data_IF_205312091775
#
_entry.id   IF_205312091775
#
_cell.length_a   1.000
_cell.length_b   1.000
_cell.length_c   1.000
_cell.angle_alpha   90.00
_cell.angle_beta   90.00
_cell.angle_gamma   90.00
#
_symmetry.space_group_name_H-M   'P 1'
#
loop_
_entity.id
_entity.type
_entity.pdbx_description
1 polymer ?
#
# COMPACT_ATOMS: atom_id res chain seq x y z
N UNK A 1 -28.98 19.25 18.66
CA UNK A 1 -27.57 19.89 18.25
C UNK A 1 -26.96 18.49 17.99
N UNK A 2 -27.02 17.73 16.71
CA UNK A 2 -26.43 16.34 16.08
C UNK A 2 -24.64 16.45 16.38
N UNK A 3 -24.19 15.64 17.74
CA UNK A 3 -22.62 15.56 17.52
C UNK A 3 -22.52 13.87 17.05
N UNK A 4 -22.95 13.65 15.71
CA UNK A 4 -22.58 12.32 15.76
C UNK A 4 -22.96 11.49 14.05
N UNK A 5 -22.32 12.00 13.61
CA UNK A 5 -21.71 11.67 12.09
C UNK A 5 -20.33 11.87 11.34
N UNK A 6 -19.35 11.44 11.60
CA UNK A 6 -18.05 10.83 10.94
C UNK A 6 -17.27 9.98 10.94
N UNK A 7 -17.28 8.71 12.40
CA UNK A 7 -16.70 8.23 12.35
C UNK A 7 -16.53 6.36 11.46
N UNK A 8 -17.48 6.23 10.65
CA UNK A 8 -17.64 5.09 10.16
C UNK A 8 -17.73 5.52 8.04
N UNK A 9 -17.90 6.36 8.00
CA UNK A 9 -17.73 6.38 6.29
C UNK A 9 -17.12 5.54 6.06
N UNK A 10 -15.63 4.99 6.05
CA UNK A 10 -14.40 4.59 5.44
C UNK A 10 -14.22 3.08 5.98
N UNK A 11 -14.12 2.27 5.67
CA UNK A 11 -13.39 1.25 6.21
C UNK A 11 -12.19 0.46 5.69
N UNK A 12 -11.36 -0.16 6.59
CA UNK A 12 -9.76 0.05 5.92
C UNK A 12 -9.50 -1.77 5.61
N UNK A 13 -9.33 -2.66 4.58
CA UNK A 13 -9.37 -3.59 4.56
C UNK A 13 -7.64 -3.89 3.91
N UNK A 14 -7.20 -4.48 5.11
CA UNK A 14 -5.56 -5.19 4.95
C UNK A 14 -5.26 -6.39 4.25
N UNK A 15 -4.45 -6.48 3.32
CA UNK A 15 -4.74 -7.76 2.49
C UNK A 15 -3.05 -8.21 3.28
N UNK A 16 -3.19 -9.15 4.33
CA UNK A 16 -1.36 -9.34 4.83
C UNK A 16 -0.93 -10.55 4.10
N UNK A 17 0.31 -10.74 3.83
CA UNK A 17 0.34 -12.09 2.63
C UNK A 17 1.58 -12.64 3.91
N UNK A 18 0.84 -14.00 4.32
CA UNK A 18 1.68 -14.62 5.27
C UNK A 18 0.83 -16.31 5.47
N UNK A 19 1.75 -17.37 5.61
CA UNK A 19 0.74 -18.78 6.11
C UNK A 19 0.63 -18.65 7.20
N UNK A 20 -0.93 -18.22 7.29
CA UNK A 20 -1.58 -17.77 8.74
C UNK A 20 -2.27 -18.88 8.97
N UNK A 21 -2.06 -19.91 9.73
CA UNK A 21 -2.98 -21.03 10.52
C UNK A 21 -3.47 -20.44 12.04
N UNK A 22 -3.31 -19.07 11.59
CA UNK A 22 -3.88 -18.76 13.49
C UNK A 22 -5.10 -17.60 13.19
N UNK A 23 -6.15 -18.39 13.41
CA UNK A 23 -7.60 -17.12 13.51
C UNK A 23 -7.22 -16.72 14.82
N UNK A 24 -6.71 -15.75 15.25
CA UNK A 24 -7.03 -14.94 16.14
C UNK A 24 -7.75 -13.47 15.88
N UNK A 25 -8.81 -13.16 16.35
CA UNK A 25 -9.46 -12.31 16.76
C UNK A 25 -8.84 -10.95 17.27
N UNK A 26 -7.83 -10.24 16.21
CA UNK A 26 -7.46 -8.87 16.51
C UNK A 26 -8.56 -7.81 16.79
N UNK A 27 -8.28 -7.13 17.62
CA UNK A 27 -10.10 -6.33 17.98
C UNK A 27 -9.85 -4.97 17.88
N UNK A 28 -9.63 -4.94 16.18
CA UNK A 28 -9.74 -3.70 15.48
C UNK A 28 -10.73 -3.81 14.31
N UNK A 29 -11.26 -2.38 14.42
CA UNK A 29 -12.60 -2.20 13.36
C UNK A 29 -11.88 -2.43 12.14
N UNK A 30 -11.54 -3.31 11.80
CA UNK A 30 -10.73 -3.45 10.18
C UNK A 30 -10.90 -4.89 9.84
N UNK A 31 -10.69 -5.22 8.48
CA UNK A 31 -10.80 -6.49 8.24
C UNK A 31 -9.65 -7.14 7.75
N UNK A 32 -8.61 -7.53 8.13
CA UNK A 32 -7.76 -8.43 8.18
C UNK A 32 -8.47 -9.97 7.30
N UNK A 33 -7.73 -10.06 5.87
CA UNK A 33 -7.55 -10.83 4.89
C UNK A 33 -6.04 -11.82 4.94
N UNK A 34 -6.48 -12.57 5.59
CA UNK A 34 -5.01 -13.26 5.19
C UNK A 34 -5.05 -15.08 4.05
N UNK A 35 -4.40 -15.01 3.35
CA UNK A 35 -4.17 -16.32 2.35
C UNK A 35 -3.08 -17.36 2.12
N UNK A 36 -3.22 -18.16 2.73
CA UNK A 36 -2.38 -19.46 2.29
C UNK A 36 -2.37 -20.19 1.28
N UNK A 37 -1.07 -20.62 0.96
CA UNK A 37 -0.83 -21.25 -0.39
C UNK A 37 -0.79 -22.55 0.32
N UNK A 38 -1.88 -23.42 -0.92
CA UNK A 38 -2.13 -24.54 -1.13
C UNK A 38 -0.83 -25.55 -2.13
N UNK A 39 -0.64 -26.37 -1.45
CA UNK A 39 0.57 -27.70 -1.63
C UNK A 39 0.85 -27.80 -3.43
N UNK A 40 -0.06 -27.10 -4.15
CA UNK A 40 0.34 -27.45 -5.87
C UNK A 40 0.53 -26.45 -6.24
N UNK A 41 1.29 -25.87 -6.28
CA UNK A 41 2.28 -24.02 -6.61
C UNK A 41 3.53 -24.68 -6.88
N UNK A 42 3.62 -24.82 -7.85
CA UNK A 42 5.22 -25.02 -8.69
C UNK A 42 6.25 -24.01 -7.60
N UNK A 43 7.51 -24.17 -7.17
CA UNK A 43 8.64 -23.22 -6.38
C UNK A 43 9.17 -22.03 -7.09
N UNK A 44 9.12 -22.25 -8.96
CA UNK A 44 9.65 -21.78 -9.59
C UNK A 44 8.56 -20.12 -9.61
N UNK A 45 7.68 -20.21 -9.39
CA UNK A 45 6.70 -18.55 -9.11
C UNK A 45 6.25 -18.14 -7.66
N UNK A 46 7.39 -18.16 -6.61
CA UNK A 46 6.89 -18.40 -5.24
C UNK A 46 7.24 -17.01 -5.03
N UNK A 47 7.99 -16.34 -5.49
CA UNK A 47 8.85 -15.36 -4.87
C UNK A 47 8.39 -13.78 -4.53
N UNK A 48 7.04 -13.40 -4.91
CA UNK A 48 6.43 -12.50 -4.81
C UNK A 48 5.01 -12.07 -4.32
N UNK A 49 3.99 -12.65 -3.84
CA UNK A 49 3.14 -12.83 -3.20
C UNK A 49 1.65 -12.10 -4.25
N UNK A 50 2.16 -12.17 -5.17
CA UNK A 50 1.19 -12.31 -6.50
C UNK A 50 -0.14 -12.81 -6.21
N UNK A 51 -0.04 -14.40 -6.27
CA UNK A 51 -1.55 -15.16 -6.19
C UNK A 51 -2.01 -15.17 -5.13
N UNK A 52 -1.49 -14.79 -3.77
CA UNK A 52 -2.32 -14.02 -2.29
C UNK A 52 -2.81 -12.68 -2.48
N UNK A 53 -2.31 -11.84 -3.06
CA UNK A 53 -2.98 -10.43 -3.39
C UNK A 53 -4.13 -10.76 -4.14
N UNK A 54 -3.88 -11.42 -5.27
CA UNK A 54 -5.08 -11.85 -6.24
C UNK A 54 -6.19 -12.22 -6.12
N UNK A 55 -5.73 -13.61 -5.23
CA UNK A 55 -6.95 -14.12 -4.70
C UNK A 55 -7.51 -13.28 -3.25
N UNK A 56 -7.09 -12.75 -2.39
CA UNK A 56 -7.99 -11.40 -1.51
C UNK A 56 -8.40 -10.62 -2.46
N UNK A 57 -8.18 -10.46 -3.56
CA UNK A 57 -8.88 -8.98 -4.54
C UNK A 57 -9.99 -9.83 -5.19
N UNK A 58 -9.94 -10.94 -5.19
CA UNK A 58 -10.74 -11.97 -6.18
C UNK A 58 -12.35 -12.33 -4.74
N UNK A 59 -11.63 -12.43 -3.60
CA UNK A 59 -12.48 -12.26 -2.53
C UNK A 59 -13.21 -10.99 -2.42
N UNK A 60 -12.59 -9.97 -2.25
CA UNK A 60 -13.03 -8.55 -2.05
C UNK A 60 -14.44 -8.58 -3.13
N UNK A 61 -13.92 -8.98 -4.37
CA UNK A 61 -15.12 -8.80 -5.81
C UNK A 61 -16.89 -9.97 -5.21
N UNK A 62 -15.99 -10.54 -4.98
CA UNK A 62 -17.01 -11.87 -4.16
C UNK A 62 -17.73 -11.09 -2.83
N UNK A 63 -17.46 -10.81 -2.37
CA UNK A 63 -17.79 -10.63 -0.98
C UNK A 63 -17.91 -8.77 -0.20
N UNK A 64 -18.07 -8.33 -0.92
CA UNK A 64 -18.14 -6.08 -0.49
C UNK A 64 -18.91 -6.06 0.03
N UNK A 65 -19.93 -6.40 -0.28
CA UNK A 65 -21.63 -6.14 0.37
C UNK A 65 -21.06 -6.89 2.11
N UNK A 66 -20.90 -8.05 1.60
CA UNK A 66 -20.82 -8.48 3.22
C UNK A 66 -19.70 -7.71 4.15
N UNK A 67 -18.10 -7.23 3.43
CA UNK A 67 -17.42 -6.59 4.28
C UNK A 67 -17.39 -5.16 4.28
N UNK A 68 -18.41 -4.58 3.46
CA UNK A 68 -18.80 -3.15 3.71
C UNK A 68 -19.89 -2.79 4.20
N UNK A 69 -20.60 -3.69 4.96
CA UNK A 69 -22.31 -3.80 6.01
C UNK A 69 -22.78 -2.24 5.88
N UNK A 70 -22.39 -1.40 6.69
CA UNK A 70 -22.95 -0.21 6.59
C UNK A 70 -22.21 0.67 6.19
N UNK A 71 -20.84 0.58 6.25
CA UNK A 71 -19.57 1.53 5.30
C UNK A 71 -20.43 2.09 3.63
N UNK A 72 -20.07 2.89 3.23
CA UNK A 72 -20.38 3.53 2.12
C UNK A 72 -19.61 3.16 1.42
N UNK A 73 -17.51 2.97 1.72
CA UNK A 73 -17.05 3.06 0.83
C UNK A 73 -15.82 1.71 1.63
N UNK A 74 -14.58 1.84 1.13
CA UNK A 74 -13.51 0.75 1.69
C UNK A 74 -12.14 1.07 0.75
N UNK A 75 -11.04 1.27 1.60
CA UNK A 75 -9.84 1.38 0.95
C UNK A 75 -9.23 0.19 0.96
N UNK A 76 -8.76 -0.65 0.32
CA UNK A 76 -7.87 -1.63 0.03
C UNK A 76 -6.44 -1.24 0.13
N UNK A 77 -5.94 -1.98 1.18
CA UNK A 77 -4.09 -1.56 1.61
C UNK A 77 -3.32 -3.16 1.03
N UNK A 78 -1.99 -3.17 0.56
CA UNK A 78 -1.86 -4.09 0.50
C UNK A 78 -0.56 -4.10 1.94
N UNK A 79 -0.46 -4.79 3.17
CA UNK A 79 0.47 -4.98 4.19
C UNK A 79 1.47 -6.04 4.01
N UNK A 80 2.39 -5.61 3.50
CA UNK A 80 3.51 -7.48 3.78
C UNK A 80 3.41 -7.73 5.42
N UNK A 81 3.79 -8.75 5.68
CA UNK A 81 3.94 -9.31 7.46
C UNK A 81 5.06 -8.86 7.79
N UNK A 82 6.56 -8.18 6.92
CA UNK A 82 7.19 -7.93 7.44
C UNK A 82 7.64 -6.64 7.34
N UNK A 83 7.02 -5.61 7.09
CA UNK A 83 6.82 -4.11 6.99
C UNK A 83 6.59 -3.73 8.41
N UNK A 84 7.04 -2.44 8.76
CA UNK A 84 6.75 -1.71 9.50
C UNK A 84 5.86 -0.73 9.56
N UNK A 85 4.89 -0.48 10.24
CA UNK A 85 4.00 0.35 10.16
C UNK A 85 3.60 1.27 11.14
N UNK A 86 3.36 3.00 10.78
CA UNK A 86 3.30 3.42 12.03
C UNK A 86 1.70 3.94 11.98
N UNK A 87 1.01 3.91 13.32
CA UNK A 87 -0.53 4.02 12.88
C UNK A 87 -0.96 4.86 12.33
N UNK A 88 -0.09 6.41 12.46
CA UNK A 88 -0.73 7.39 11.64
C UNK A 88 -0.76 7.32 9.93
N UNK A 89 -0.18 6.01 9.46
CA UNK A 89 -0.59 5.65 7.78
C UNK A 89 -1.92 5.53 8.12
N UNK A 90 -2.60 4.68 8.74
CA UNK A 90 -4.35 4.53 8.79
C UNK A 90 -5.00 5.51 8.80
N UNK A 91 -4.67 6.31 9.77
CA UNK A 91 -5.80 7.27 10.55
C UNK A 91 -5.63 9.13 9.73
N UNK A 92 -4.38 8.89 8.94
CA UNK A 92 -3.61 10.36 8.78
C UNK A 92 -4.24 10.46 6.97
N UNK A 93 -3.20 8.96 6.30
CA UNK A 93 -3.38 8.73 5.21
C UNK A 93 -4.13 7.87 4.61
N UNK A 94 -4.25 6.76 4.59
CA UNK A 94 -5.26 5.14 4.05
C UNK A 94 -6.47 5.73 3.96
N UNK A 95 -6.88 6.49 5.60
CA UNK A 95 -8.97 6.53 5.40
C UNK A 95 -8.97 7.77 4.88
N UNK A 96 -7.98 8.84 4.16
CA UNK A 96 -8.24 9.81 3.57
C UNK A 96 -8.64 9.48 2.21
N UNK A 97 -7.99 8.88 1.34
CA UNK A 97 -8.13 8.30 -0.39
C UNK A 97 -9.48 8.34 -0.72
N UNK A 98 -9.56 8.46 -2.08
CA UNK A 98 -10.67 8.61 -2.20
C UNK A 98 -10.78 7.93 -3.82
N UNK A 99 -9.42 7.60 -4.17
CA UNK A 99 -9.01 6.93 -5.72
C UNK A 99 -7.90 5.97 -5.46
N UNK A 100 -6.76 6.81 -5.58
CA UNK A 100 -5.22 6.40 -5.50
C UNK A 100 -4.57 7.18 -4.65
N UNK A 101 -4.34 7.03 -3.57
CA UNK A 101 -3.53 7.53 -2.62
C UNK A 101 -2.10 6.88 -2.46
N UNK A 102 -1.13 7.68 -2.36
CA UNK A 102 0.19 7.54 -2.41
C UNK A 102 0.91 8.23 -1.24
N UNK A 103 2.15 7.65 -0.77
CA UNK A 103 3.10 7.95 0.18
C UNK A 103 4.54 7.73 0.24
N UNK A 104 5.35 8.15 0.94
CA UNK A 104 7.00 8.05 0.75
C UNK A 104 6.78 6.39 1.41
N UNK A 105 7.58 5.66 1.08
CA UNK A 105 8.26 4.47 2.23
C UNK A 105 9.99 4.48 1.81
N UNK A 106 10.10 4.53 3.59
CA UNK A 106 11.37 3.55 3.99
C UNK A 106 11.65 2.33 3.80
N UNK A 107 13.24 2.97 3.66
CA UNK A 107 14.15 1.81 3.23
C UNK A 107 13.66 0.91 1.75
N UNK A 108 12.96 1.14 0.94
CA UNK A 108 12.71 0.35 -0.57
C UNK A 108 13.74 0.80 -1.67
N UNK A 109 13.14 -0.15 -2.37
CA UNK A 109 14.30 0.48 -3.52
C UNK A 109 16.07 0.38 -3.35
N UNK A 110 16.80 0.08 -2.77
CA UNK A 110 18.09 0.47 -1.89
C UNK A 110 18.22 1.39 -2.16
N UNK A 111 17.02 2.54 -1.46
CA UNK A 111 17.23 3.78 -1.64
C UNK A 111 16.92 3.59 0.51
N UNK A 112 17.23 5.01 0.49
CA UNK A 112 16.74 5.52 2.38
C UNK A 112 15.11 5.43 2.41
N UNK A 113 14.39 6.66 1.17
CA UNK A 113 12.90 6.50 1.00
C UNK A 113 12.90 6.73 -0.54
N UNK A 114 12.19 6.04 -0.82
CA UNK A 114 11.79 6.26 -1.76
C UNK A 114 10.01 6.94 -1.99
N UNK A 115 10.07 8.17 -2.57
CA UNK A 115 9.02 9.11 -2.43
C UNK A 115 8.69 9.72 -4.13
N UNK A 116 7.21 10.56 -3.90
CA UNK A 116 6.89 11.25 -5.37
C UNK A 116 7.24 12.44 -5.11
N UNK A 117 7.87 12.78 -6.05
CA UNK A 117 8.08 14.53 -6.07
C UNK A 117 7.20 15.23 -6.40
N UNK A 118 6.26 15.77 -6.36
CA UNK A 118 5.80 16.58 -6.12
C UNK A 118 5.43 17.88 -6.56
N UNK A 119 4.74 18.51 -7.13
CA UNK A 119 4.43 20.02 -7.87
C UNK A 119 2.90 20.48 -8.26
N UNK A 120 2.72 21.50 -7.56
CA UNK A 120 1.37 22.12 -7.40
C UNK A 120 0.30 21.25 -6.88
N UNK A 121 0.68 20.19 -5.88
CA UNK A 121 -0.08 18.54 -5.29
C UNK A 121 -0.46 17.79 -6.07
N UNK A 122 0.20 18.03 -7.19
CA UNK A 122 0.63 16.96 -8.30
C UNK A 122 1.70 15.96 -8.71
N UNK A 123 1.75 14.72 -8.76
CA UNK A 123 2.69 14.02 -8.88
C UNK A 123 3.16 14.22 -10.40
N UNK A 124 4.92 14.49 -10.20
CA UNK A 124 5.26 14.78 -11.72
C UNK A 124 6.57 13.85 -12.04
N UNK A 125 7.24 13.80 -10.73
CA UNK A 125 8.01 12.27 -11.28
C UNK A 125 8.13 11.33 -9.81
N UNK A 126 9.18 10.85 -10.10
CA UNK A 126 9.80 10.22 -8.18
C UNK A 126 10.88 10.09 -8.10
N UNK A 127 11.23 10.02 -6.78
CA UNK A 127 12.67 9.61 -6.29
C UNK A 127 12.54 7.96 -5.90
N UNK A 128 12.85 7.16 -7.11
CA UNK A 128 12.55 5.89 -6.24
C UNK A 128 13.80 4.78 -7.49
N UNK A 129 13.27 3.29 -7.10
CA UNK A 129 14.55 2.64 -7.82
C UNK A 129 13.66 2.37 -9.28
N UNK A 130 14.41 2.62 -10.63
CA UNK A 130 13.76 3.42 -11.86
C UNK A 130 12.60 3.78 -12.03
N UNK A 131 12.93 5.39 -11.85
CA UNK A 131 11.88 6.59 -11.63
C UNK A 131 11.45 6.63 -12.79
N UNK A 132 11.97 6.11 -14.29
CA UNK A 132 10.64 6.23 -15.36
C UNK A 132 9.50 5.17 -15.39
N UNK A 133 9.77 4.51 -14.20
CA UNK A 133 8.21 3.37 -14.30
C UNK A 133 6.99 4.12 -14.44
N UNK A 134 5.53 4.51 -15.05
CA UNK A 134 4.80 4.90 -14.55
C UNK A 134 4.26 4.87 -13.35
N UNK A 135 4.70 4.01 -12.09
CA UNK A 135 4.29 4.10 -11.20
C UNK A 135 5.47 3.46 -10.26
N UNK A 136 6.75 4.41 -9.95
CA UNK A 136 8.02 4.25 -9.04
C UNK A 136 7.69 4.18 -7.63
N UNK A 137 7.18 3.28 -7.38
CA UNK A 137 6.69 3.19 -5.57
C UNK A 137 6.93 1.81 -5.06
N UNK A 138 6.86 1.63 -4.39
CA UNK A 138 6.73 -0.22 -3.55
C UNK A 138 5.60 -0.22 -3.04
N UNK A 139 5.01 -1.32 -2.54
CA UNK A 139 3.69 -1.93 -2.58
C UNK A 139 2.65 -1.48 -1.20
N UNK A 140 3.91 -1.34 -0.61
CA UNK A 140 2.93 -0.48 0.89
C UNK A 140 3.20 0.99 0.74
N UNK A 141 3.75 1.68 -0.27
CA UNK A 141 3.58 3.23 -0.97
C UNK A 141 1.98 3.67 -1.19
N UNK A 142 0.97 2.64 -1.54
CA UNK A 142 -0.18 2.84 -1.82
C UNK A 142 -1.42 2.34 -1.15
N UNK A 143 -2.55 3.19 -1.48
CA UNK A 143 -3.70 2.35 -1.52
C UNK A 143 -4.62 2.67 -2.29
N UNK A 144 -5.89 2.13 -2.72
CA UNK A 144 -6.56 1.74 -3.69
C UNK A 144 -8.10 2.02 -3.07
N UNK A 145 -8.96 2.51 -3.60
CA UNK A 145 -10.55 2.89 -3.15
C UNK A 145 -11.16 1.29 -3.56
N UNK A 146 -11.84 0.71 -2.64
CA UNK A 146 -12.40 -0.65 -2.89
C UNK A 146 -13.30 -0.29 -4.68
N UNK A 147 -13.97 0.38 -4.63
CA UNK A 147 -14.79 0.50 -5.72
C UNK A 147 -14.29 0.51 -7.16
N UNK A 148 -12.89 1.30 -6.86
CA UNK A 148 -12.14 1.55 -8.22
C UNK A 148 -11.69 -0.39 -8.75
N UNK A 149 -11.32 -1.23 -7.36
CA UNK A 149 -11.18 -2.81 -7.31
C UNK A 149 -12.52 -3.46 -8.10
N UNK A 150 -13.48 -3.18 -7.74
CA UNK A 150 -15.20 -3.80 -7.96
C UNK A 150 -15.27 -3.17 -9.23
N UNK A 151 -15.00 -2.13 -9.97
CA UNK A 151 -15.24 -1.98 -11.07
C UNK A 151 -14.22 -2.50 -12.12
N UNK A 152 -13.21 -3.67 -11.95
CA UNK A 152 -12.10 -3.29 -12.86
C UNK A 152 -11.98 -4.90 -12.74
N UNK A 153 -11.17 -5.73 -13.63
CA UNK A 153 -10.74 -6.87 -13.67
C UNK A 153 -9.22 -7.27 -13.16
N UNK A 154 -8.28 -6.21 -12.76
CA UNK A 154 -7.39 -6.30 -12.34
C UNK A 154 -6.82 -7.19 -11.51
N UNK A 155 -5.79 -7.87 -12.07
CA UNK A 155 -5.23 -8.99 -11.05
C UNK A 155 -3.57 -8.67 -11.25
N UNK A 156 -3.26 -9.26 -9.92
CA UNK A 156 -1.23 -9.32 -9.79
C UNK A 156 -1.13 -10.46 -10.87
N UNK A 157 -0.34 -10.13 -11.93
CA UNK A 157 0.47 -10.92 -13.09
C UNK A 157 2.00 -11.50 -12.22
N UNK A 158 2.58 -12.83 -12.66
CA UNK A 158 3.83 -12.78 -12.50
C UNK A 158 4.98 -11.93 -13.36
N UNK A 159 4.45 -11.61 -14.39
CA UNK A 159 5.29 -10.50 -14.93
C UNK A 159 4.32 -9.10 -15.35
N UNK A 160 5.42 -8.30 -15.32
CA UNK A 160 5.13 -6.80 -15.95
C UNK A 160 5.73 -6.12 -16.79
N UNK A 161 5.70 -6.20 -17.77
CA UNK A 161 6.36 -5.49 -18.98
C UNK A 161 7.00 -4.05 -18.86
N UNK A 162 5.64 -3.44 -18.53
CA UNK A 162 6.09 -1.93 -18.70
C UNK A 162 6.09 -1.60 -17.36
N UNK A 163 6.42 -1.94 -16.51
CA UNK A 163 6.94 -1.65 -14.82
C UNK A 163 8.38 -2.09 -14.73
N UNK A 164 8.69 -2.96 -15.95
CA UNK A 164 10.23 -3.82 -15.78
C UNK A 164 10.27 -4.73 -14.34
N UNK A 165 9.18 -5.31 -14.76
CA UNK A 165 8.74 -6.89 -13.56
C UNK A 165 8.63 -5.84 -11.93
N UNK A 166 7.88 -4.89 -12.05
CA UNK A 166 7.10 -4.06 -10.76
C UNK A 166 5.75 -4.55 -10.83
N UNK A 167 5.43 -5.44 -9.70
CA UNK A 167 3.85 -5.91 -9.79
C UNK A 167 2.88 -4.42 -10.08
N UNK A 168 3.27 -3.78 -9.18
CA UNK A 168 2.63 -2.54 -8.87
C UNK A 168 2.02 -1.48 -10.08
N UNK A 169 2.77 -1.42 -10.43
CA UNK A 169 3.03 -0.61 -11.78
C UNK A 169 1.90 -1.29 -12.56
N UNK A 170 1.85 -2.93 -13.08
CA UNK A 170 0.82 -3.28 -13.87
C UNK A 170 -0.54 -3.28 -13.06
N UNK A 171 -0.58 -3.05 -11.84
CA UNK A 171 -1.69 -3.52 -11.05
C UNK A 171 -2.36 -2.25 -11.18
N UNK A 172 -1.89 -0.76 -11.29
CA UNK A 172 -2.52 0.22 -11.11
C UNK A 172 -2.88 0.55 -12.53
N UNK A 173 -1.85 0.42 -13.47
CA UNK A 173 -2.43 0.63 -14.64
C UNK A 173 -3.31 -0.01 -15.19
N UNK A 174 -3.68 -1.37 -14.85
CA UNK A 174 -4.73 -2.51 -14.93
C UNK A 174 -6.02 -2.21 -14.41
N UNK A 175 -5.83 -1.54 -13.54
CA UNK A 175 -7.29 -0.39 -12.79
C UNK A 175 -7.46 0.56 -14.03
N UNK A 176 -6.68 1.43 -15.04
CA UNK A 176 -6.90 2.58 -15.32
C UNK A 176 -6.15 3.71 -14.89
N UNK A 177 -5.41 3.85 -14.10
CA UNK A 177 -4.76 4.81 -13.36
C UNK A 177 -3.61 5.31 -14.42
N UNK A 178 -3.68 6.39 -13.92
CA UNK A 178 -2.42 7.70 -14.83
C UNK A 178 -1.87 8.14 -13.68
N UNK A 179 -0.48 8.84 -13.79
CA UNK A 179 0.16 9.81 -12.69
C UNK A 179 -0.58 10.53 -12.37
N UNK A 180 -2.03 11.17 -13.07
CA UNK A 180 -2.44 12.76 -12.81
C UNK A 180 -3.74 12.55 -11.64
N UNK A 181 -4.00 10.76 -11.31
CA UNK A 181 -5.32 10.49 -10.95
C UNK A 181 -4.52 10.06 -9.03
N UNK A 182 -3.17 10.11 -8.90
CA UNK A 182 -2.16 10.18 -7.80
C UNK A 182 -2.64 11.30 -6.66
N UNK A 183 -3.35 10.78 -5.32
CA UNK A 183 -3.66 11.92 -4.68
C UNK A 183 -2.13 11.80 -3.26
N UNK A 184 -1.42 12.88 -3.40
CA UNK A 184 -0.11 12.34 -3.02
C UNK A 184 -0.36 12.62 -1.10
N UNK A 185 0.34 11.96 -0.09
CA UNK A 185 0.26 12.10 1.56
C UNK A 185 1.91 12.38 1.71
N UNK A 186 2.10 12.65 2.66
CA UNK A 186 3.60 13.22 3.61
C UNK A 186 3.97 14.16 3.12
N UNK A 187 3.60 15.06 2.57
CA UNK A 187 4.21 16.85 2.21
C UNK A 187 3.28 18.06 3.27
N UNK A 188 3.60 17.46 4.70
CA UNK A 188 3.24 18.62 5.66
C UNK A 188 3.05 20.42 5.06
N UNK A 189 4.48 20.75 4.61
CA UNK A 189 4.45 21.85 4.27
C UNK A 189 3.80 22.32 2.71
N UNK A 190 3.65 21.77 2.04
CA UNK A 190 2.75 22.60 0.91
C UNK A 190 1.75 23.65 1.27
N UNK A 191 2.47 25.13 2.36
CA UNK A 191 1.34 26.04 2.05
C UNK A 191 1.89 26.68 0.60
N UNK A 192 1.21 27.07 -0.42
CA UNK A 192 1.05 27.69 -1.53
C UNK A 192 1.41 29.16 -0.75
N UNK A 193 2.37 29.62 -0.46
CA UNK A 193 2.52 31.47 -0.46
C UNK A 193 2.79 32.11 -1.28
N UNK A 194 1.58 32.40 -2.35
CA UNK A 194 1.30 32.98 -3.46
C UNK A 194 1.36 34.83 -2.85
N UNK A 195 2.46 34.83 -2.52
CA UNK A 195 3.16 36.46 -1.92
C UNK A 195 2.98 37.57 -3.70
N UNK A 196 1.24 37.83 -3.68
CA UNK A 196 2.07 38.75 -4.71
C UNK A 196 2.32 40.47 -4.49
N UNK A 197 3.20 40.34 -4.70
CA UNK A 197 3.63 41.66 -4.92
C UNK A 197 3.80 42.68 -6.35
N UNK A 198 2.96 43.74 -6.31
CA UNK A 198 2.67 44.10 -7.86
C UNK A 198 4.14 44.08 -8.62
N UNK A 199 3.47 42.73 -9.36
CA UNK A 199 4.57 42.61 -10.52
C UNK A 199 5.18 41.41 -10.70
N UNK A 200 5.24 40.92 -9.73
CA UNK A 200 6.46 39.87 -9.25
C UNK A 200 5.84 38.45 -8.62
N UNK A 201 5.38 37.36 -8.87
CA UNK A 201 4.94 36.27 -8.13
C UNK A 201 6.84 35.61 -7.94
N UNK A 202 7.29 35.69 -6.08
CA UNK A 202 8.38 35.06 -5.79
C UNK A 202 7.67 33.64 -5.45
N UNK A 203 8.04 32.57 -5.79
CA UNK A 203 7.74 31.36 -5.04
C UNK A 203 9.16 30.61 -4.24
N UNK A 204 9.37 30.48 -2.85
CA UNK A 204 10.25 30.08 -2.59
C UNK A 204 10.13 28.51 -2.44
N UNK A 205 10.57 27.67 -2.66
CA UNK A 205 10.97 26.37 -2.54
C UNK A 205 11.84 26.44 -1.35
N UNK A 206 11.34 25.85 -0.40
CA UNK A 206 11.96 25.29 1.07
C UNK A 206 11.49 23.97 0.73
N UNK A 207 13.12 23.35 1.20
CA UNK A 207 13.55 21.69 1.52
C UNK A 207 12.16 20.82 1.46
N UNK A 208 11.90 20.18 0.84
CA UNK A 208 10.43 19.39 1.15
C UNK A 208 10.63 18.26 2.28
N UNK A 209 10.04 18.81 3.81
CA UNK A 209 10.12 17.61 4.43
C UNK A 209 8.88 16.61 4.07
N UNK A 210 10.06 15.51 3.93
CA UNK A 210 8.80 14.28 3.59
C UNK A 210 8.31 13.31 4.57
N UNK A 211 7.71 13.09 5.13
CA UNK A 211 7.48 12.78 6.16
C UNK A 211 6.81 10.71 5.46
N UNK A 212 7.49 10.38 6.31
CA UNK A 212 7.85 8.71 6.29
C UNK A 212 7.24 8.05 7.57
N UNK A 213 5.80 6.68 6.79
CA UNK A 213 5.10 6.71 7.92
C UNK A 213 5.06 4.71 7.71
N UNK A 214 5.92 4.52 6.90
CA UNK A 214 5.78 3.61 6.80
C UNK A 214 7.24 2.93 6.25
N UNK A 215 7.86 1.68 6.79
CA UNK A 215 8.88 1.38 6.32
C UNK A 215 9.27 -0.18 5.80
N UNK A 216 10.04 -0.38 4.96
CA UNK A 216 10.58 -2.16 4.07
C UNK A 216 11.58 -2.76 4.65
N UNK A 217 10.61 -3.31 6.05
CA UNK A 217 11.93 -4.06 6.72
C UNK A 217 11.75 -5.61 6.42
N UNK A 218 13.11 -5.88 6.67
CA UNK A 218 12.83 -7.61 6.53
C UNK A 218 13.68 -8.34 7.60
N UNK A 219 12.88 -8.79 8.28
CA UNK A 219 13.88 -9.67 9.30
C UNK A 219 14.84 -10.95 8.70
N UNK A 220 16.30 -10.86 9.22
CA UNK A 220 17.00 -12.06 8.70
C UNK A 220 16.85 -12.94 9.08
N UNK A 221 16.63 -13.88 8.69
CA UNK A 221 16.37 -15.39 8.62
C UNK A 221 17.35 -16.13 10.32
N UNK A 222 16.23 -16.73 10.53
CA UNK A 222 16.87 -17.32 12.04
C UNK A 222 17.92 -18.93 11.63
N UNK A 223 19.04 -19.01 11.93
CA UNK A 223 19.98 -19.97 11.68
C UNK A 223 19.66 -20.92 12.94
N UNK A 224 18.64 -21.78 12.96
CA UNK A 224 17.88 -22.66 13.84
C UNK A 224 19.06 -23.68 13.17
N UNK A 225 20.00 -24.44 14.28
CA UNK A 225 20.81 -25.44 13.67
C UNK A 225 19.64 -26.57 14.56
N UNK A 226 18.69 -26.94 13.38
CA UNK A 226 17.37 -28.00 13.91
C UNK A 226 18.08 -29.63 14.67
N UNK A 227 19.43 -30.09 14.44
CA UNK A 227 20.00 -30.83 15.50
C UNK A 227 20.07 -30.16 16.74
N UNK A 228 19.92 -29.06 17.08
CA UNK A 228 20.29 -28.76 18.96
C UNK A 228 18.91 -28.37 19.50
N UNK A 229 17.93 -28.51 18.83
CA UNK A 229 16.20 -28.27 19.48
C UNK A 229 15.41 -29.23 19.26
N UNK A 230 15.63 -30.86 18.57
CA UNK A 230 14.50 -31.65 18.36
C UNK A 230 13.02 -31.66 18.87
N UNK A 231 12.82 -30.99 19.82
CA UNK A 231 11.52 -31.17 20.65
C UNK A 231 10.96 -29.44 20.63
N UNK A 232 11.25 -28.32 19.77
CA UNK A 232 10.76 -27.16 19.11
C UNK A 232 9.71 -27.42 18.49
N UNK A 233 8.13 -27.30 18.71
CA UNK A 233 7.23 -27.93 17.91
C UNK A 233 7.32 -27.44 16.44
N UNK A 234 7.07 -26.31 16.47
CA UNK A 234 7.08 -25.65 15.09
C UNK A 234 7.87 -23.91 14.98
N UNK A 235 9.22 -24.09 14.33
CA UNK A 235 9.94 -22.69 14.34
C UNK A 235 9.17 -21.96 12.56
N UNK A 236 8.28 -21.09 13.12
CA UNK A 236 7.75 -20.01 12.01
C UNK A 236 8.55 -19.99 10.81
N UNK A 237 8.29 -20.59 9.89
CA UNK A 237 8.60 -19.75 7.90
C UNK A 237 7.95 -19.66 7.70
#
# INVERSE_FOLDING_TARGET
MLVGLSLFITRIISIIEGTINTKKRIGFLDYFLAFGKGLLYREELQGRGWFQRTTALRFLRKQSATLLQHYKSGIVYFADDDNTYDIRLFTEYIRNVKRLGMWPVGLSGGKPVEYQVVENGKVVSFEAWLPSRPFAIDMAGFAVNLNEILESTAEFGPVCKIGQNSPETCFLSDLGFSRKDIEPFGYPNQVFLVIKCESTIVSWFQEEDVEVLVWHTKTVPVKSDRSKYPHLPFIFE
#
